data_IF_483119459856
#
_entry.id   IF_483119459856
#
_cell.length_a   1.000
_cell.length_b   1.000
_cell.length_c   1.000
_cell.angle_alpha   90.00
_cell.angle_beta   90.00
_cell.angle_gamma   90.00
#
_symmetry.space_group_name_H-M   'P 1'
#
loop_
_entity.id
_entity.type
_entity.pdbx_description
1 polymer ?
#
# COMPACT_ATOMS: atom_id res chain seq x y z
N UNK A 1 34.64 -46.83 20.77
CA UNK A 1 32.95 -46.49 20.76
C UNK A 1 33.12 -45.15 20.25
N UNK A 2 33.30 -44.25 19.18
CA UNK A 2 32.99 -43.22 18.92
C UNK A 2 31.46 -42.32 19.12
N UNK A 3 31.32 -41.61 20.31
CA UNK A 3 29.86 -40.90 19.55
C UNK A 3 30.27 -39.58 18.57
N UNK A 4 29.52 -39.80 17.83
CA UNK A 4 29.12 -38.69 17.14
C UNK A 4 28.02 -37.77 17.46
N UNK A 5 28.39 -36.61 17.23
CA UNK A 5 28.19 -35.23 17.17
C UNK A 5 27.25 -34.83 16.18
N UNK A 6 26.03 -34.80 16.23
CA UNK A 6 25.14 -34.31 15.30
C UNK A 6 25.43 -32.86 15.17
N UNK A 7 26.07 -32.04 14.54
CA UNK A 7 26.30 -30.55 14.17
C UNK A 7 25.25 -30.17 13.24
N UNK A 8 23.78 -30.16 13.51
CA UNK A 8 23.02 -29.13 12.74
C UNK A 8 23.20 -28.26 12.54
N UNK A 9 23.49 -27.61 11.14
CA UNK A 9 23.98 -26.08 10.67
C UNK A 9 22.76 -25.74 10.72
N UNK A 10 22.50 -24.92 12.03
CA UNK A 10 21.22 -24.11 11.66
C UNK A 10 21.69 -22.71 11.14
N UNK A 11 20.64 -22.56 9.98
CA UNK A 11 20.64 -21.47 8.94
C UNK A 11 20.61 -20.54 9.52
N UNK A 12 20.67 -19.38 9.54
CA UNK A 12 20.44 -18.45 10.26
C UNK A 12 20.04 -17.30 9.23
N UNK A 13 18.37 -16.93 9.37
CA UNK A 13 18.36 -15.96 8.41
C UNK A 13 17.95 -14.23 9.02
N UNK A 14 19.55 -13.66 8.88
CA UNK A 14 19.21 -12.41 9.30
C UNK A 14 18.22 -11.33 8.12
N UNK A 15 17.21 -11.08 9.19
CA UNK A 15 15.76 -10.19 8.38
C UNK A 15 16.35 -8.93 9.20
N UNK A 16 17.31 -8.12 8.36
CA UNK A 16 17.45 -6.70 8.82
C UNK A 16 16.23 -6.13 8.09
N UNK A 17 15.51 -5.35 8.73
CA UNK A 17 14.27 -4.68 8.35
C UNK A 17 14.86 -3.95 6.95
N UNK A 18 14.57 -4.27 5.88
CA UNK A 18 15.31 -3.18 4.83
C UNK A 18 14.11 -1.55 4.97
N UNK A 19 14.93 -0.64 5.09
CA UNK A 19 14.21 0.31 5.04
C UNK A 19 13.44 0.56 3.61
N UNK A 20 12.16 1.34 3.66
CA UNK A 20 11.36 1.90 2.28
C UNK A 20 11.80 2.77 1.94
N UNK A 21 12.50 3.10 0.76
CA UNK A 21 12.76 4.18 -0.26
C UNK A 21 12.01 4.90 -0.81
N UNK A 22 10.91 4.37 -1.30
CA UNK A 22 10.06 4.76 -2.06
C UNK A 22 8.77 4.22 -2.23
N UNK A 23 7.54 4.99 -2.49
CA UNK A 23 6.47 4.42 -2.23
C UNK A 23 5.63 4.85 -4.43
N UNK A 24 4.75 3.72 -4.33
CA UNK A 24 3.48 3.96 -5.42
C UNK A 24 2.42 3.03 -5.04
N UNK A 25 1.96 3.78 -5.71
CA UNK A 25 0.04 3.26 -5.69
C UNK A 25 -0.35 2.52 -7.19
N UNK A 26 -1.08 1.21 -7.14
CA UNK A 26 -1.75 0.27 -8.09
C UNK A 26 -2.97 0.37 -8.22
N UNK A 27 -4.11 0.77 -9.08
CA UNK A 27 -3.34 1.42 -9.98
C UNK A 27 -3.91 3.07 -9.46
N UNK A 28 -2.47 3.78 -10.24
CA UNK A 28 -2.34 5.20 -10.20
C UNK A 28 -3.27 6.19 -11.23
N UNK A 29 -4.20 5.55 -11.79
CA UNK A 29 -5.39 6.18 -12.29
C UNK A 29 -5.97 4.94 -12.66
N UNK A 30 -7.51 5.22 -12.91
CA UNK A 30 -8.37 4.70 -12.86
C UNK A 30 -10.05 5.41 -12.53
N UNK A 31 -10.85 4.70 -13.30
CA UNK A 31 -12.32 4.92 -13.80
C UNK A 31 -13.03 4.24 -12.61
N UNK A 32 -14.06 5.01 -11.68
CA UNK A 32 -14.82 4.25 -10.87
C UNK A 32 -16.14 4.77 -11.03
N UNK A 33 -16.89 3.66 -11.42
CA UNK A 33 -18.64 4.10 -11.54
C UNK A 33 -19.16 3.77 -10.75
N UNK A 34 -20.43 4.90 -9.98
CA UNK A 34 -20.78 4.45 -8.89
C UNK A 34 -22.18 3.64 -8.78
N UNK A 35 -22.07 1.98 -8.31
CA UNK A 35 -21.90 2.49 -6.83
C UNK A 35 -21.00 1.21 -6.96
N UNK A 36 -20.09 0.60 -7.76
CA UNK A 36 -18.89 0.09 -7.76
C UNK A 36 -17.71 0.54 -6.74
N UNK A 37 -17.25 -0.52 -6.31
CA UNK A 37 -15.61 0.10 -5.62
C UNK A 37 -14.46 -0.42 -6.49
N UNK A 38 -13.25 0.61 -5.86
CA UNK A 38 -11.87 -0.17 -6.54
C UNK A 38 -10.86 0.05 -5.28
N UNK A 39 -10.13 -1.22 -5.41
CA UNK A 39 -9.42 -1.46 -4.15
C UNK A 39 -7.44 -1.10 -4.99
N UNK A 40 -7.08 -0.09 -4.24
CA UNK A 40 -6.36 0.42 -4.36
C UNK A 40 -5.09 -0.72 -3.47
N UNK A 41 -3.69 -0.97 -4.16
CA UNK A 41 -2.75 -1.50 -3.52
C UNK A 41 -1.59 -0.89 -3.74
N UNK A 42 -0.66 -0.29 -2.13
CA UNK A 42 0.39 0.30 -2.54
C UNK A 42 1.78 -0.70 -1.66
N UNK A 43 2.69 -0.35 -3.13
CA UNK A 43 3.81 -0.73 -3.47
C UNK A 43 5.06 0.07 -2.85
N UNK A 44 6.17 -0.53 -1.98
CA UNK A 44 7.40 0.05 -1.47
C UNK A 44 8.54 -0.90 -2.11
N UNK A 45 9.40 -0.09 -2.15
CA UNK A 45 10.63 -0.06 -3.07
C UNK A 45 11.86 -0.02 -1.62
N UNK A 46 12.18 -1.12 -1.68
CA UNK A 46 13.38 -1.52 -0.58
C UNK A 46 14.68 -1.32 -0.48
N UNK A 47 15.71 -0.85 0.46
CA UNK A 47 17.11 -0.69 0.51
C UNK A 47 17.87 -2.23 -0.43
N UNK A 48 17.55 -3.27 -0.41
CA UNK A 48 17.91 -4.67 -0.51
C UNK A 48 17.21 -4.41 -2.21
N UNK A 49 16.78 -3.57 -2.74
CA UNK A 49 16.27 -3.74 -4.29
C UNK A 49 14.88 -3.77 -4.70
N UNK A 50 14.55 -5.02 -3.26
CA UNK A 50 13.17 -5.70 -4.16
C UNK A 50 11.75 -4.67 -3.67
N UNK A 51 11.05 -4.84 -4.26
CA UNK A 51 9.54 -4.29 -4.65
C UNK A 51 8.58 -5.16 -4.15
N UNK A 52 7.80 -4.73 -2.43
CA UNK A 52 6.85 -5.55 -2.06
C UNK A 52 5.57 -4.61 -1.39
N UNK A 53 4.62 -4.98 -1.71
CA UNK A 53 3.32 -5.21 -1.26
C UNK A 53 3.24 -4.39 0.21
N UNK A 54 3.14 -3.40 0.38
CA UNK A 54 3.01 -2.12 1.72
C UNK A 54 1.57 -2.19 1.81
N UNK A 55 1.23 -2.94 3.10
CA UNK A 55 -0.37 -2.66 3.77
C UNK A 55 -0.70 -2.24 4.78
N UNK A 56 -0.04 -2.48 5.94
CA UNK A 56 -0.31 -1.75 7.69
C UNK A 56 0.72 -0.71 8.20
N UNK A 57 1.52 -0.56 7.18
CA UNK A 57 2.55 0.98 7.26
C UNK A 57 2.22 1.60 5.97
N UNK A 58 0.86 2.00 5.58
CA UNK A 58 0.68 2.79 4.77
C UNK A 58 -0.50 3.59 5.34
N UNK A 59 -0.67 4.60 5.33
CA UNK A 59 -1.59 5.69 5.97
C UNK A 59 -2.57 5.96 4.57
N UNK A 60 -4.07 5.62 4.31
CA UNK A 60 -4.42 6.24 2.88
C UNK A 60 -5.31 7.54 3.22
N UNK A 61 -5.55 7.98 2.95
CA UNK A 61 -6.15 9.79 2.74
C UNK A 61 -6.74 9.96 1.57
N UNK A 62 -7.97 9.94 1.31
CA UNK A 62 -8.98 10.77 0.19
C UNK A 62 -9.05 12.33 0.76
N UNK A 63 -8.32 12.97 -0.78
CA UNK A 63 -8.15 14.81 -1.27
C UNK A 63 -9.75 14.83 -1.38
N UNK A 64 -10.43 14.14 -1.53
CA UNK A 64 -11.75 14.55 -2.02
C UNK A 64 -12.89 13.89 -1.34
N UNK A 65 -13.25 13.65 -0.24
CA UNK A 65 -14.01 12.90 0.33
C UNK A 65 -15.73 13.41 0.49
N UNK A 66 -15.77 14.42 -0.23
CA UNK A 66 -16.82 14.77 -0.73
C UNK A 66 -17.28 13.76 -1.94
N UNK A 67 -16.41 13.01 -2.91
CA UNK A 67 -16.07 11.89 -3.97
C UNK A 67 -16.12 10.38 -4.02
N UNK A 68 -15.27 10.59 -2.91
CA UNK A 68 -14.59 8.85 -2.60
C UNK A 68 -14.10 8.95 -1.05
N UNK A 69 -14.10 8.04 -0.56
CA UNK A 69 -14.01 7.68 0.70
C UNK A 69 -12.82 6.47 0.57
N UNK A 70 -11.53 6.23 1.68
CA UNK A 70 -11.10 5.29 1.17
C UNK A 70 -10.91 4.11 2.93
N UNK A 71 -10.95 2.75 2.62
CA UNK A 71 -10.97 2.44 3.62
C UNK A 71 -9.55 2.05 4.40
N UNK A 72 -8.81 2.69 5.87
CA UNK A 72 -7.61 3.34 6.34
C UNK A 72 -6.80 1.62 6.89
N UNK A 73 -7.78 0.89 7.40
CA UNK A 73 -7.38 -0.28 8.38
C UNK A 73 -8.54 -1.57 8.21
N UNK A 74 -8.14 -2.92 8.75
CA UNK A 74 -8.65 -4.21 8.46
C UNK A 74 -8.41 -4.64 7.03
N UNK A 75 -9.30 -5.69 6.56
CA UNK A 75 -9.04 -6.75 5.74
C UNK A 75 -8.89 -5.86 4.20
N UNK A 76 -10.23 -4.88 4.26
CA UNK A 76 -10.58 -3.54 3.42
C UNK A 76 -9.60 -3.05 3.08
N UNK A 77 -8.19 -2.49 3.78
CA UNK A 77 -7.52 -1.55 3.50
C UNK A 77 -6.71 -1.42 1.86
N UNK A 78 -7.08 0.19 1.94
CA UNK A 78 -7.14 0.56 0.25
C UNK A 78 -8.22 0.56 -0.62
N UNK A 79 -9.37 0.11 0.14
CA UNK A 79 -10.67 0.17 -1.13
C UNK A 79 -11.45 1.27 -0.87
N UNK A 80 -11.31 2.18 -2.05
CA UNK A 80 -12.50 3.33 -2.59
C UNK A 80 -13.66 2.99 -2.63
N UNK A 81 -14.04 3.50 -1.87
CA UNK A 81 -16.07 3.98 -2.35
C UNK A 81 -16.71 5.14 -2.84
N UNK A 82 -17.32 4.95 -3.92
CA UNK A 82 -17.61 6.49 -4.31
C UNK A 82 -18.77 7.17 -3.06
N UNK A 83 -19.02 8.30 -3.12
CA UNK A 83 -20.00 8.77 -2.14
C UNK A 83 -20.81 9.72 -3.26
N UNK A 84 -21.59 9.34 -4.80
CA UNK A 84 -22.55 9.38 -5.30
C UNK A 84 -22.60 10.68 -6.23
N UNK A 85 -21.40 11.25 -6.36
CA UNK A 85 -21.00 12.36 -7.01
C UNK A 85 -19.71 11.88 -8.08
N UNK A 86 -20.00 12.97 -9.00
CA UNK A 86 -18.79 12.68 -10.15
C UNK A 86 -18.15 14.01 -10.19
N UNK A 87 -16.60 13.28 -10.32
CA UNK A 87 -15.65 14.63 -10.85
C UNK A 87 -14.17 13.58 -10.83
N UNK A 88 -13.34 14.11 -10.49
CA UNK A 88 -12.14 13.81 -10.26
C UNK A 88 -11.56 13.94 -8.73
N UNK A 89 -10.86 12.43 -7.95
CA UNK A 89 -10.81 12.58 -6.88
C UNK A 89 -9.36 11.77 -6.72
N UNK A 90 -8.54 12.54 -6.22
CA UNK A 90 -7.32 11.73 -5.47
C UNK A 90 -6.97 11.46 -4.47
N UNK A 91 -6.95 9.90 -3.94
CA UNK A 91 -6.67 8.80 -3.11
C UNK A 91 -4.84 8.96 -2.46
N UNK A 92 -4.03 9.53 -1.60
CA UNK A 92 -3.13 9.47 -1.37
C UNK A 92 -2.67 8.41 -0.17
N UNK A 93 -2.04 7.48 0.05
CA UNK A 93 -1.16 6.47 0.71
C UNK A 93 0.30 7.21 1.10
N UNK A 94 0.20 7.54 2.32
CA UNK A 94 1.23 7.79 2.92
C UNK A 94 2.35 6.79 4.02
N UNK A 95 3.57 6.36 3.48
CA UNK A 95 4.32 6.08 4.39
C UNK A 95 5.40 6.40 5.35
N UNK A 96 6.54 6.10 6.03
CA UNK A 96 7.41 6.74 6.61
C UNK A 96 8.77 6.27 6.57
N UNK A 97 9.64 6.55 6.68
CA UNK A 97 11.07 6.18 6.84
C UNK A 97 12.19 6.99 7.51
N UNK A 98 13.33 6.70 7.90
CA UNK A 98 13.93 7.37 8.76
C UNK A 98 14.66 8.50 8.00
N UNK A 99 14.38 9.10 6.71
CA UNK A 99 14.15 10.11 6.01
C UNK A 99 13.52 11.08 5.88
N UNK A 100 12.21 10.26 6.30
CA UNK A 100 10.70 11.37 6.65
C UNK A 100 9.60 10.80 6.37
N UNK A 101 8.88 11.18 5.14
CA UNK A 101 7.49 10.72 4.82
C UNK A 101 7.37 10.52 3.10
N UNK A 102 7.23 9.32 2.79
CA UNK A 102 6.49 9.07 1.08
C UNK A 102 5.36 9.02 1.13
N UNK A 103 5.35 9.77 0.18
CA UNK A 103 3.74 9.71 -0.63
C UNK A 103 3.56 9.50 -2.03
N UNK A 104 2.29 8.93 -2.18
CA UNK A 104 2.09 8.39 -3.82
C UNK A 104 0.41 8.31 -3.55
N UNK A 105 0.18 8.91 -4.67
CA UNK A 105 -1.33 9.35 -5.26
C UNK A 105 -2.34 8.38 -6.30
N UNK A 106 -3.06 8.11 -6.38
CA UNK A 106 -3.75 7.60 -7.06
C UNK A 106 -4.85 8.27 -7.37
N UNK A 107 -4.72 8.64 -9.05
CA UNK A 107 -6.26 9.36 -9.45
C UNK A 107 -7.27 9.13 -10.12
N UNK A 108 -8.66 9.24 -9.47
CA UNK A 108 -9.81 8.62 -9.69
C UNK A 108 -10.46 9.31 -10.31
N UNK A 109 -11.25 9.18 -11.67
CA UNK A 109 -12.25 10.02 -12.47
C UNK A 109 -13.32 8.97 -11.71
N UNK A 110 -14.12 9.73 -10.71
CA UNK A 110 -16.04 9.00 -10.65
C UNK A 110 -16.69 9.15 -11.77
N UNK A 111 -17.69 8.11 -12.02
CA UNK A 111 -18.84 8.88 -12.81
C UNK A 111 -20.00 8.39 -12.36
N UNK A 112 -20.86 9.19 -12.82
CA UNK A 112 -22.53 9.04 -11.66
C UNK A 112 -23.49 8.80 -13.50
N UNK A 113 -23.82 7.53 -13.78
CA UNK A 113 -25.17 7.81 -14.56
C UNK A 113 -26.33 8.08 -14.35
#
# INVERSE_FOLDING_TARGET
MSRWRLEVPTRIFDFTDAEILGLRVTPERSELFYPDTLQLQAFGWFEDGYERPVRRDVTWTSLDADLVSVATAGSEIGKVTPQGAEGLATVRATARNTEGELKADADIRVYRP
#
